data_IF_536375785370
#
_entry.id   IF_536375785370
#
_cell.length_a   1.000
_cell.length_b   1.000
_cell.length_c   1.000
_cell.angle_alpha   90.00
_cell.angle_beta   90.00
_cell.angle_gamma   90.00
#
_symmetry.space_group_name_H-M   'P 1'
#
loop_
_entity.id
_entity.type
_entity.pdbx_description
1 polymer ?
#
# COMPACT_ATOMS: atom_id res chain seq x y z
N UNK A 1 -8.54 -25.66 20.63
CA UNK A 1 -9.70 -25.13 20.09
C UNK A 1 -9.56 -24.24 18.48
N UNK A 2 -10.50 -25.12 17.64
CA UNK A 2 -10.89 -24.60 16.42
C UNK A 2 -11.77 -23.39 16.35
N UNK A 3 -11.37 -22.42 15.94
CA UNK A 3 -12.13 -21.63 15.38
C UNK A 3 -12.99 -22.05 14.73
N UNK A 4 -14.28 -21.34 14.89
CA UNK A 4 -15.65 -21.83 13.57
C UNK A 4 -15.09 -20.87 11.83
N UNK A 5 -15.22 -21.71 11.07
CA UNK A 5 -14.80 -21.54 9.23
C UNK A 5 -16.22 -20.80 9.01
N UNK A 6 -17.11 -20.03 10.00
CA UNK A 6 -18.39 -19.40 9.81
C UNK A 6 -18.44 -18.21 10.21
N UNK A 7 -17.40 -17.13 10.44
CA UNK A 7 -17.08 -15.84 10.55
C UNK A 7 -17.95 -15.48 9.36
N UNK A 8 -19.39 -14.75 9.69
CA UNK A 8 -20.05 -13.48 8.45
C UNK A 8 -19.17 -12.67 7.69
N UNK A 9 -18.91 -12.19 6.57
CA UNK A 9 -18.70 -11.43 5.70
C UNK A 9 -19.10 -10.11 6.46
N UNK A 10 -18.03 -9.55 6.96
CA UNK A 10 -18.03 -8.46 7.55
C UNK A 10 -19.12 -7.48 6.81
N UNK A 11 -19.87 -6.27 7.60
CA UNK A 11 -21.54 -5.82 7.03
C UNK A 11 -20.56 -4.91 6.28
N UNK A 12 -20.57 -4.18 4.97
CA UNK A 12 -20.50 -3.57 4.11
C UNK A 12 -20.13 -2.11 5.00
N UNK A 13 -20.74 -1.66 5.86
CA UNK A 13 -20.53 -0.20 6.58
C UNK A 13 -19.44 -0.62 7.26
N UNK A 14 -18.98 -1.32 7.48
CA UNK A 14 -17.65 -1.46 8.72
C UNK A 14 -16.32 -1.79 8.18
N UNK A 15 -16.50 -2.81 6.77
CA UNK A 15 -15.37 -2.51 5.42
C UNK A 15 -15.14 -1.41 5.01
N UNK A 16 -16.26 -0.81 4.50
CA UNK A 16 -15.92 0.95 3.96
C UNK A 16 -15.79 1.50 5.18
N UNK A 17 -15.74 1.68 6.76
CA UNK A 17 -15.05 2.16 7.48
C UNK A 17 -13.65 2.00 8.04
N UNK A 18 -13.34 0.57 7.78
CA UNK A 18 -11.68 0.56 7.53
C UNK A 18 -10.95 0.75 6.24
N UNK A 19 -11.78 0.76 5.17
CA UNK A 19 -10.77 1.34 3.86
C UNK A 19 -10.52 2.73 3.94
N UNK A 20 -11.97 3.50 4.50
CA UNK A 20 -11.47 5.28 4.81
C UNK A 20 -10.50 5.08 5.87
N UNK A 21 -10.73 4.08 6.97
CA UNK A 21 -9.66 4.73 7.70
C UNK A 21 -8.12 4.68 7.69
N UNK A 22 -7.93 3.29 6.65
CA UNK A 22 -6.66 3.16 5.97
C UNK A 22 -6.47 3.48 4.85
N UNK A 23 -7.17 4.26 4.08
CA UNK A 23 -7.15 5.14 3.07
C UNK A 23 -6.49 6.76 4.00
N UNK A 24 -7.37 7.33 4.90
CA UNK A 24 -6.87 8.47 5.52
C UNK A 24 -5.14 8.08 6.18
N UNK A 25 -5.07 7.27 6.87
CA UNK A 25 -3.63 7.05 7.08
C UNK A 25 -2.41 7.16 6.34
N UNK A 26 -2.95 6.66 4.89
CA UNK A 26 -2.04 6.63 3.98
C UNK A 26 -2.00 8.18 3.07
N UNK A 27 -2.92 9.14 3.08
CA UNK A 27 -3.24 10.16 2.57
C UNK A 27 -2.03 10.98 3.69
N UNK A 28 -2.24 11.09 4.72
CA UNK A 28 -1.98 11.58 6.23
C UNK A 28 -0.17 11.44 6.26
N UNK A 29 0.07 9.78 5.61
CA UNK A 29 1.21 9.79 5.13
C UNK A 29 2.03 10.51 3.98
N UNK A 30 1.41 10.35 2.92
CA UNK A 30 1.93 11.08 1.46
C UNK A 30 2.16 12.43 2.49
N UNK A 31 1.04 13.31 3.02
CA UNK A 31 0.85 15.00 2.90
C UNK A 31 2.14 14.93 4.16
N UNK A 32 1.99 14.20 5.23
CA UNK A 32 3.38 14.63 5.73
C UNK A 32 4.61 13.87 5.26
N UNK A 33 4.76 13.25 4.46
CA UNK A 33 6.33 13.04 3.81
C UNK A 33 6.75 14.12 2.64
N UNK A 34 5.46 14.88 1.93
CA UNK A 34 5.62 15.79 1.02
C UNK A 34 6.14 16.84 1.78
N UNK A 35 5.48 17.34 2.68
CA UNK A 35 5.74 18.72 3.74
C UNK A 35 7.20 18.14 4.29
N UNK A 36 7.62 16.98 4.66
CA UNK A 36 8.90 17.18 5.62
C UNK A 36 9.84 16.83 4.57
N UNK A 37 9.93 15.98 3.32
CA UNK A 37 10.86 16.08 2.28
C UNK A 37 11.00 17.91 1.47
N UNK A 38 9.86 18.78 0.88
CA UNK A 38 9.93 19.68 0.72
C UNK A 38 10.85 20.68 1.77
N UNK A 39 10.49 20.48 3.16
CA UNK A 39 11.29 21.34 3.93
C UNK A 39 12.70 21.03 3.98
N UNK A 40 13.04 20.01 4.21
CA UNK A 40 14.20 19.07 3.92
C UNK A 40 15.11 20.00 2.44
N UNK A 41 14.48 19.58 1.45
CA UNK A 41 15.27 20.15 0.04
C UNK A 41 15.52 21.50 -0.31
N UNK A 42 14.82 22.28 0.44
CA UNK A 42 14.91 23.35 0.55
C UNK A 42 15.83 23.98 1.74
N UNK A 43 16.22 23.45 3.20
CA UNK A 43 16.54 23.41 3.88
C UNK A 43 18.33 22.92 3.46
N UNK A 44 18.19 22.05 3.36
CA UNK A 44 19.48 21.09 3.76
C UNK A 44 20.35 21.18 2.13
N UNK A 45 19.10 21.33 0.72
CA UNK A 45 19.18 21.83 -0.24
C UNK A 45 19.73 22.90 -0.62
N UNK A 46 18.97 24.00 -0.80
CA UNK A 46 19.26 25.18 -0.92
C UNK A 46 18.22 25.40 -2.19
N UNK A 47 17.49 24.70 -2.07
CA UNK A 47 16.75 24.66 -3.24
C UNK A 47 15.21 25.61 -3.47
N UNK A 48 14.77 25.96 -4.11
CA UNK A 48 13.59 27.00 -4.62
C UNK A 48 12.56 26.08 -3.78
N UNK A 49 11.51 26.62 -2.93
CA UNK A 49 10.41 26.04 -2.22
C UNK A 49 9.42 24.81 -3.58
N UNK A 50 9.05 25.76 -4.42
CA UNK A 50 9.01 24.89 -5.87
C UNK A 50 9.32 23.70 -6.34
N UNK A 51 11.03 23.77 -6.39
CA UNK A 51 11.68 22.68 -6.69
C UNK A 51 11.95 21.88 -5.77
N UNK A 52 12.12 21.81 -4.42
CA UNK A 52 11.99 21.20 -3.45
C UNK A 52 10.50 20.15 -3.48
N UNK A 53 9.42 20.95 -3.54
CA UNK A 53 8.25 20.08 -3.43
C UNK A 53 8.32 19.23 -4.64
N UNK A 54 8.55 19.86 -6.33
CA UNK A 54 8.87 18.61 -7.19
C UNK A 54 9.37 17.27 -7.16
N UNK A 55 11.01 17.90 -6.54
CA UNK A 55 12.32 16.64 -6.37
C UNK A 55 11.39 15.64 -5.00
N UNK A 56 10.68 16.45 -3.81
CA UNK A 56 10.39 15.33 -3.12
C UNK A 56 9.02 14.61 -3.91
N UNK A 57 8.27 15.45 -4.36
CA UNK A 57 7.02 14.10 -4.83
C UNK A 57 7.70 13.12 -5.85
N UNK A 58 8.89 13.61 -6.68
CA UNK A 58 9.19 12.68 -8.41
C UNK A 58 9.93 10.94 -7.03
N UNK A 59 10.72 11.66 -5.89
CA UNK A 59 11.50 10.91 -4.90
C UNK A 59 10.39 9.81 -4.45
N UNK A 60 9.08 10.41 -3.85
CA UNK A 60 7.79 9.82 -3.29
C UNK A 60 7.39 8.89 -4.66
N UNK A 61 7.30 9.00 -5.71
CA UNK A 61 7.15 8.41 -7.21
C UNK A 61 7.82 7.95 -7.36
N UNK A 62 8.80 7.20 -6.82
CA UNK A 62 10.19 6.87 -7.08
C UNK A 62 10.84 6.72 -8.65
N UNK A 63 10.69 7.99 -9.27
CA UNK A 63 11.38 8.48 -10.00
C UNK A 63 12.76 9.01 -10.41
N UNK A 64 13.13 9.30 -8.88
CA UNK A 64 15.01 10.29 -8.74
C UNK A 64 13.97 11.79 -9.09
N UNK A 65 15.15 12.25 -8.21
CA UNK A 65 15.32 13.89 -8.37
C UNK A 65 15.40 14.24 -9.38
N UNK A 66 15.01 15.43 -10.26
CA UNK A 66 15.25 16.69 -10.98
C UNK A 66 16.30 17.71 -10.64
N UNK A 67 16.79 17.41 -11.54
CA UNK A 67 18.10 18.55 -11.09
C UNK A 67 18.91 18.33 -10.48
N UNK A 68 20.22 19.46 -10.31
CA UNK A 68 21.73 19.14 -9.73
C UNK A 68 21.33 19.37 -8.08
N UNK A 69 21.90 18.32 -7.14
CA UNK A 69 22.18 19.23 -6.08
C UNK A 69 23.47 19.08 -5.36
N UNK A 70 23.43 20.53 -5.36
CA UNK A 70 24.61 21.16 -5.04
C UNK A 70 25.71 21.18 -3.98
N UNK A 71 24.89 20.83 -3.20
CA UNK A 71 24.90 20.74 -1.37
C UNK A 71 25.20 18.90 -0.87
N UNK A 72 26.13 19.45 -0.46
CA UNK A 72 26.88 17.60 0.28
C UNK A 72 25.56 17.10 1.17
N UNK A 73 25.48 17.95 2.18
CA UNK A 73 24.33 17.80 3.06
C UNK A 73 22.54 17.59 1.98
N UNK A 74 22.53 18.31 1.13
CA UNK A 74 21.07 17.89 0.37
C UNK A 74 21.60 16.44 -0.33
N UNK A 75 22.54 16.14 -0.66
CA UNK A 75 22.85 14.96 -1.04
C UNK A 75 23.02 13.89 -0.40
N UNK A 76 23.29 14.04 1.01
CA UNK A 76 22.97 12.96 1.85
C UNK A 76 21.52 12.94 2.18
N UNK A 77 20.80 14.02 2.40
CA UNK A 77 18.93 14.23 2.70
C UNK A 77 18.23 13.27 1.47
N UNK A 78 19.00 13.70 0.49
CA UNK A 78 17.87 13.27 -0.93
C UNK A 78 18.63 11.77 -0.69
N UNK A 79 19.44 10.92 -0.51
CA UNK A 79 20.04 9.77 -0.30
C UNK A 79 18.71 9.27 0.99
N UNK A 80 18.79 9.64 2.35
CA UNK A 80 18.39 9.09 3.10
C UNK A 80 16.63 9.24 3.02
N UNK A 81 16.44 10.52 2.38
CA UNK A 81 15.06 10.83 2.26
C UNK A 81 14.35 9.19 0.86
N UNK A 82 15.17 8.69 -0.20
CA UNK A 82 15.24 8.13 -1.24
C UNK A 82 14.75 6.90 -0.78
N UNK A 83 15.29 6.31 0.40
CA UNK A 83 15.50 5.06 1.29
C UNK A 83 14.05 5.03 1.65
N UNK A 84 13.63 6.59 2.17
CA UNK A 84 12.66 6.21 3.25
C UNK A 84 11.53 6.19 2.10
N UNK A 85 10.99 6.97 1.05
CA UNK A 85 10.41 7.16 0.07
C UNK A 85 10.65 5.73 -0.20
N UNK A 86 11.27 4.70 -0.75
CA UNK A 86 10.85 3.23 -0.82
C UNK A 86 10.18 2.47 -0.01
N UNK A 87 10.17 2.76 1.34
CA UNK A 87 10.06 1.86 2.38
C UNK A 87 8.47 2.44 2.46
N UNK A 88 8.24 3.81 2.29
CA UNK A 88 6.88 4.38 2.52
C UNK A 88 6.10 4.20 1.45
N UNK A 89 6.25 3.94 0.51
CA UNK A 89 5.70 3.52 -1.01
C UNK A 89 5.40 1.97 -0.80
N UNK A 90 6.22 0.76 -0.60
CA UNK A 90 5.67 -0.38 -0.02
C UNK A 90 4.93 -0.61 0.77
N UNK A 91 5.24 0.22 1.85
CA UNK A 91 4.05 0.05 3.30
C UNK A 91 2.80 0.45 2.77
N UNK A 92 2.60 1.71 1.82
CA UNK A 92 1.85 2.21 1.33
C UNK A 92 0.93 1.20 0.55
N UNK A 93 1.54 0.97 -0.31
CA UNK A 93 1.00 -0.44 -1.05
C UNK A 93 0.49 -1.77 -0.25
N UNK A 94 1.27 -2.18 0.42
CA UNK A 94 0.60 -3.27 1.27
C UNK A 94 -0.59 -3.02 1.97
N UNK A 95 -0.72 -1.49 2.70
CA UNK A 95 -2.47 -1.26 3.45
C UNK A 95 -3.12 -1.25 2.44
N UNK A 96 -2.91 -0.39 0.99
CA UNK A 96 -3.92 -0.31 0.32
C UNK A 96 -4.65 -1.81 -0.38
N UNK A 97 -3.70 -2.93 -0.31
CA UNK A 97 -3.83 -3.92 -1.22
C UNK A 97 -4.36 -4.99 -0.55
N UNK A 98 -3.71 -5.13 0.76
CA UNK A 98 -3.80 -6.36 1.91
C UNK A 98 -5.64 -6.21 2.37
N UNK A 99 -6.50 -5.59 2.07
CA UNK A 99 -8.11 -5.67 1.82
C UNK A 99 -8.48 -6.22 0.77
N UNK A 100 -7.73 -5.42 -0.17
CA UNK A 100 -8.39 -6.29 -1.73
C UNK A 100 -7.74 -7.59 -1.91
N UNK A 101 -6.60 -7.75 -1.48
CA UNK A 101 -6.07 -9.66 -1.86
C UNK A 101 -6.89 -10.23 -0.64
N UNK A 102 -6.94 -9.99 0.10
CA UNK A 102 -7.29 -10.93 1.45
C UNK A 102 -8.88 -11.34 1.04
N UNK A 103 -10.03 -10.04 0.28
CA UNK A 103 -11.06 -10.53 0.16
C UNK A 103 -10.97 -11.66 -1.29
N UNK A 104 -10.15 -11.48 -2.36
CA UNK A 104 -10.39 -11.92 -3.80
C UNK A 104 -9.78 -13.27 -3.25
N UNK A 105 -8.44 -13.52 -2.22
CA UNK A 105 -8.21 -14.64 -1.75
C UNK A 105 -9.54 -15.70 -1.27
N UNK A 106 -10.35 -14.71 -0.73
CA UNK A 106 -11.18 -15.31 0.33
C UNK A 106 -12.50 -16.08 -0.96
N UNK A 107 -12.70 -15.34 -1.86
CA UNK A 107 -13.23 -15.49 -2.98
C UNK A 107 -12.92 -16.94 -3.60
N UNK A 108 -11.53 -16.52 -4.17
CA UNK A 108 -11.15 -17.60 -4.68
C UNK A 108 -11.63 -19.09 -3.54
N UNK A 109 -11.63 -19.44 -2.55
CA UNK A 109 -11.14 -20.60 -1.67
C UNK A 109 -12.83 -20.96 -2.08
N UNK A 110 -13.37 -19.96 -1.22
CA UNK A 110 -15.12 -20.89 -1.79
C UNK A 110 -15.46 -21.14 -2.96
N UNK A 111 -14.79 -20.86 -4.32
CA UNK A 111 -15.46 -20.78 -5.08
C UNK A 111 -14.41 -22.70 -5.97
N UNK A 112 -13.36 -22.80 -4.99
CA UNK A 112 -12.49 -24.18 -5.30
C UNK A 112 -13.42 -25.22 -4.10
N UNK A 113 -13.87 -24.65 -3.03
CA UNK A 113 -14.70 -25.67 -2.09
C UNK A 113 -15.87 -25.79 -2.85
N UNK A 114 -16.71 -25.29 -3.66
CA UNK A 114 -17.71 -25.64 -3.85
C UNK A 114 -17.82 -26.89 -5.10
N UNK A 115 -17.02 -26.71 -5.78
CA UNK A 115 -16.75 -27.52 -7.07
C UNK A 115 -16.52 -28.89 -6.81
N UNK A 116 -15.76 -29.22 -5.44
CA UNK A 116 -15.44 -30.87 -4.77
C UNK A 116 -16.01 -31.71 -4.41
N UNK A 117 -17.29 -31.14 -3.67
CA UNK A 117 -18.46 -32.18 -2.99
C UNK A 117 -19.14 -32.44 -4.68
N UNK A 118 -19.28 -31.93 -5.34
CA UNK A 118 -20.56 -32.25 -6.25
C UNK A 118 -19.70 -33.54 -7.40
N UNK A 119 -18.57 -33.21 -7.92
CA UNK A 119 -18.31 -34.04 -8.68
C UNK A 119 -17.56 -35.39 -7.96
N UNK A 120 -17.90 -35.44 -6.74
CA UNK A 120 -17.37 -36.62 -5.78
C UNK A 120 -18.69 -37.70 -5.64
N UNK A 121 -19.92 -36.71 -6.01
CA UNK A 121 -20.88 -37.71 -5.64
C UNK A 121 -21.49 -37.86 -7.16
N UNK A 122 -20.72 -37.30 -7.87
CA UNK A 122 -21.45 -38.05 -9.30
C UNK A 122 -20.73 -38.92 -9.91
N UNK A 123 -19.27 -38.72 -10.19
CA UNK A 123 -18.44 -39.97 -9.91
C UNK A 123 -18.94 -41.71 -9.15
N UNK A 124 -19.57 -41.35 -7.40
CA UNK A 124 -19.86 -42.21 -6.80
C UNK A 124 -21.38 -43.12 -7.69
N UNK A 125 -22.13 -42.05 -8.23
CA UNK A 125 -22.98 -42.17 -8.71
C UNK A 125 -23.03 -43.49 -9.90
N UNK A 126 -21.91 -42.87 -11.03
CA UNK A 126 -21.63 -43.59 -11.97
C UNK A 126 -20.63 -45.31 -12.09
N UNK A 127 -20.47 -45.54 -10.45
CA UNK A 127 -19.45 -46.42 -9.97
C UNK A 127 -20.41 -47.24 -9.85
N UNK A 128 -21.76 -47.25 -9.48
CA UNK A 128 -22.76 -48.05 -8.77
C UNK A 128 -24.21 -48.81 -9.54
#
# INVERSE_FOLDING_TARGET
MYEHRTAPLLPWPAFRRRLIRHGAYAVILVVGSMLGGTWGFWFFGGQAPIDALLNTGMLLGGMGPIGELRSTAGKLFATFFALYAGLAFLGMATLLFAPILHRAIHKFHLEESLDTPTQKKEQRRKRG
#
